data_IF_267432790884
#
_entry.id   IF_267432790884
#
_cell.length_a   1.000
_cell.length_b   1.000
_cell.length_c   1.000
_cell.angle_alpha   90.00
_cell.angle_beta   90.00
_cell.angle_gamma   90.00
#
_symmetry.space_group_name_H-M   'P 1'
#
loop_
_entity.id
_entity.type
_entity.pdbx_description
1 polymer ?
#
# COMPACT_ATOMS: atom_id res chain seq x y z
N UNK A 1 12.91 19.62 -16.15
CA UNK A 1 11.48 19.18 -15.31
C UNK A 1 11.22 18.19 -15.25
N UNK A 2 11.32 17.27 -14.13
CA UNK A 2 10.45 15.46 -15.01
C UNK A 2 9.27 15.47 -15.46
N UNK A 3 8.58 14.72 -16.45
CA UNK A 3 7.45 14.83 -16.77
C UNK A 3 6.31 15.02 -15.15
N UNK A 4 6.94 13.51 -14.36
CA UNK A 4 6.08 13.66 -13.03
C UNK A 4 6.07 15.10 -12.59
N UNK A 5 6.61 15.59 -12.04
CA UNK A 5 6.73 16.81 -11.76
C UNK A 5 6.02 17.76 -12.12
N UNK A 6 5.82 17.95 -13.36
CA UNK A 6 4.68 18.79 -14.33
C UNK A 6 3.42 18.20 -13.81
N UNK A 7 3.20 16.92 -14.36
CA UNK A 7 1.44 16.27 -14.24
C UNK A 7 0.96 16.32 -12.78
N UNK A 8 2.30 15.87 -11.73
CA UNK A 8 1.91 16.47 -10.35
C UNK A 8 1.20 17.58 -9.81
N UNK A 9 2.12 18.98 -10.43
CA UNK A 9 0.99 20.04 -10.10
C UNK A 9 -0.26 19.85 -10.93
N UNK A 10 0.10 19.70 -12.05
CA UNK A 10 -1.80 19.76 -12.86
C UNK A 10 -2.76 18.59 -12.10
N UNK A 11 -2.53 17.43 -11.76
CA UNK A 11 -3.01 16.43 -10.68
C UNK A 11 -3.63 17.13 -9.64
N UNK A 12 -2.75 17.94 -9.04
CA UNK A 12 -2.86 18.28 -7.22
C UNK A 12 -3.74 19.46 -7.47
N UNK A 13 -4.02 20.59 -9.04
CA UNK A 13 -4.94 21.35 -9.13
C UNK A 13 -6.34 20.67 -9.38
N UNK A 14 -6.90 19.68 -10.04
CA UNK A 14 -7.26 19.07 -10.29
C UNK A 14 -8.10 18.00 -9.22
N UNK A 15 -7.65 17.47 -8.22
CA UNK A 15 -7.90 17.00 -6.74
C UNK A 15 -8.26 18.24 -6.07
N UNK A 16 -7.93 19.32 -6.23
CA UNK A 16 -8.73 20.48 -5.33
C UNK A 16 -10.24 21.03 -5.93
N UNK A 17 -10.77 20.60 -5.17
CA UNK A 17 -12.47 21.16 -4.98
C UNK A 17 -13.47 19.74 -5.79
N UNK A 18 -14.09 20.39 -6.49
CA UNK A 18 -15.69 19.67 -7.12
C UNK A 18 -14.74 18.25 -8.12
N UNK A 19 -13.88 18.79 -9.04
CA UNK A 19 -13.34 18.25 -10.25
C UNK A 19 -12.55 16.63 -9.79
N UNK A 20 -12.54 16.51 -8.40
CA UNK A 20 -11.96 15.30 -8.26
C UNK A 20 -13.18 14.06 -8.11
N UNK A 21 -14.07 14.53 -8.79
CA UNK A 21 -15.21 13.35 -9.04
C UNK A 21 -15.64 13.25 -10.42
N UNK A 22 -15.02 14.28 -11.21
CA UNK A 22 -15.33 14.88 -12.66
C UNK A 22 -14.84 13.12 -13.47
N UNK A 23 -15.23 12.03 -14.29
CA UNK A 23 -15.31 11.08 -14.94
C UNK A 23 -14.06 11.08 -16.06
N UNK A 24 -13.93 12.74 -16.46
CA UNK A 24 -13.83 12.92 -17.92
C UNK A 24 -11.85 13.10 -17.60
N UNK A 25 -11.44 13.10 -16.26
CA UNK A 25 -10.34 13.52 -15.12
C UNK A 25 -9.53 12.24 -15.28
N UNK A 26 -10.50 10.96 -15.49
CA UNK A 26 -9.95 9.22 -15.21
C UNK A 26 -9.35 9.40 -16.32
N UNK A 27 -9.14 9.42 -17.52
CA UNK A 27 -7.87 9.32 -18.64
C UNK A 27 -6.76 9.51 -18.43
N UNK A 28 -6.79 11.48 -17.49
CA UNK A 28 -5.73 12.12 -17.38
C UNK A 28 -4.75 11.79 -15.95
N UNK A 29 -6.30 10.83 -15.13
CA UNK A 29 -4.96 10.21 -13.86
C UNK A 29 -4.32 9.21 -14.04
N UNK A 30 -5.58 7.94 -14.92
CA UNK A 30 -5.05 6.90 -15.31
C UNK A 30 -3.41 6.43 -15.94
N UNK A 31 -3.17 7.99 -16.91
CA UNK A 31 -2.11 8.38 -17.50
C UNK A 31 -0.97 8.79 -16.63
N UNK A 32 -1.53 9.30 -15.61
CA UNK A 32 -0.62 9.98 -13.95
C UNK A 32 -0.30 8.65 -13.45
N UNK A 33 -0.94 7.72 -13.04
CA UNK A 33 -0.25 6.20 -12.46
C UNK A 33 0.55 5.29 -13.62
N UNK A 34 0.32 5.10 -14.61
CA UNK A 34 1.35 4.84 -15.76
C UNK A 34 2.82 5.40 -15.32
N UNK A 35 2.68 6.69 -15.27
CA UNK A 35 3.66 7.71 -14.81
C UNK A 35 4.47 7.50 -13.63
N UNK A 36 3.62 7.20 -12.80
CA UNK A 36 4.19 6.58 -11.53
C UNK A 36 4.89 5.52 -11.41
N UNK A 37 4.33 4.26 -12.41
CA UNK A 37 5.19 3.21 -12.38
C UNK A 37 6.45 3.42 -12.94
N UNK A 38 6.56 4.17 -14.19
CA UNK A 38 7.79 4.31 -14.94
C UNK A 38 8.42 5.03 -14.22
N UNK A 39 8.28 5.85 -13.41
CA UNK A 39 9.14 6.93 -12.78
C UNK A 39 9.55 6.82 -11.41
N UNK A 40 9.30 5.30 -10.85
CA UNK A 40 9.27 5.14 -9.61
C UNK A 40 8.79 5.94 -8.35
N UNK A 41 7.88 6.69 -8.79
CA UNK A 41 7.41 7.94 -7.97
C UNK A 41 5.78 7.34 -7.52
N UNK A 42 5.39 8.12 -6.38
CA UNK A 42 4.27 7.49 -5.71
C UNK A 42 3.38 8.60 -5.45
N UNK A 43 1.88 8.60 -4.92
CA UNK A 43 1.28 9.74 -5.04
C UNK A 43 -0.39 9.23 -4.66
N UNK A 44 -0.06 8.77 -3.47
CA UNK A 44 -1.81 8.12 -2.82
C UNK A 44 -2.98 9.01 -2.93
N UNK A 45 -3.03 9.99 -2.78
CA UNK A 45 -4.12 11.21 -3.30
C UNK A 45 -4.73 10.78 -4.73
N UNK A 46 -3.90 11.10 -5.94
CA UNK A 46 -4.33 10.59 -6.75
C UNK A 46 -4.94 9.17 -7.14
N UNK A 47 -3.68 8.48 -6.43
CA UNK A 47 -4.39 6.79 -6.68
C UNK A 47 -5.78 6.03 -6.07
N UNK A 48 -6.33 6.98 -4.55
CA UNK A 48 -7.79 7.02 -4.39
C UNK A 48 -8.82 7.46 -4.93
N UNK A 49 -8.57 8.85 -5.72
CA UNK A 49 -9.18 9.27 -6.35
C UNK A 49 -9.47 8.28 -7.45
N UNK A 50 -8.47 8.17 -8.29
CA UNK A 50 -8.83 7.10 -9.37
C UNK A 50 -9.77 5.63 -8.97
N UNK A 51 -9.60 5.19 -7.65
CA UNK A 51 -10.24 3.78 -7.06
C UNK A 51 -11.20 4.64 -7.23
N UNK A 52 -11.61 5.53 -6.22
CA UNK A 52 -13.13 6.13 -6.08
C UNK A 52 -13.90 6.72 -7.37
N UNK A 53 -13.31 7.00 -8.51
CA UNK A 53 -13.65 7.29 -9.55
C UNK A 53 -14.58 6.36 -10.07
N UNK A 54 -13.53 5.05 -9.95
CA UNK A 54 -14.26 3.86 -10.62
C UNK A 54 -15.35 3.24 -10.12
N UNK A 55 -15.15 3.48 -8.39
CA UNK A 55 -16.12 3.26 -7.80
C UNK A 55 -17.63 4.10 -7.96
N UNK A 56 -17.69 4.97 -8.22
CA UNK A 56 -18.89 5.85 -8.95
C UNK A 56 -19.10 5.37 -10.12
N UNK A 57 -18.13 4.64 -11.15
CA UNK A 57 -18.42 4.58 -12.52
C UNK A 57 -17.70 3.47 -13.16
N UNK A 58 -18.62 1.99 -12.45
CA UNK A 58 -18.41 0.83 -12.90
C UNK A 58 -17.77 0.42 -14.53
N UNK A 59 -18.12 1.04 -15.27
CA UNK A 59 -18.28 1.25 -16.88
C UNK A 59 -16.86 1.56 -17.36
N UNK A 60 -15.97 2.42 -16.45
CA UNK A 60 -14.58 2.56 -16.51
C UNK A 60 -13.29 2.10 -16.00
N UNK A 61 -13.91 0.73 -15.19
CA UNK A 61 -13.32 0.36 -14.03
C UNK A 61 -12.40 -0.49 -14.64
N UNK A 62 -10.62 -0.25 -14.57
CA UNK A 62 -9.42 -0.69 -15.34
C UNK A 62 -8.65 -1.73 -14.17
N UNK A 63 -8.48 -2.79 -14.79
CA UNK A 63 -8.06 -3.86 -14.06
C UNK A 63 -6.43 -3.62 -13.59
N UNK A 64 -5.93 -3.05 -15.22
CA UNK A 64 -4.51 -3.01 -15.14
C UNK A 64 -3.91 -1.68 -14.38
N UNK A 65 -5.25 -0.70 -14.40
CA UNK A 65 -4.20 0.85 -13.49
C UNK A 65 -4.60 0.20 -11.84
N UNK A 66 -5.46 -0.38 -11.33
CA UNK A 66 -6.30 -0.77 -10.28
C UNK A 66 -4.55 -2.02 -10.10
N UNK A 67 -4.59 -3.06 -10.60
CA UNK A 67 -3.24 -3.49 -10.22
C UNK A 67 -2.10 -3.18 -9.90
N UNK A 68 -1.82 -2.00 -10.72
CA UNK A 68 -0.35 -0.86 -11.04
C UNK A 68 -0.63 -0.53 -9.54
N UNK A 69 -1.51 0.36 -9.37
CA UNK A 69 -2.32 1.33 -7.80
C UNK A 69 -1.89 0.42 -6.39
N UNK A 70 -2.03 -0.71 -6.62
CA UNK A 70 -2.34 -2.09 -5.83
C UNK A 70 -0.02 -2.56 -5.12
N UNK A 71 0.00 -2.42 -6.42
CA UNK A 71 1.18 -2.66 -6.96
C UNK A 71 2.31 -2.04 -6.20
N UNK A 72 2.06 -0.21 -6.53
CA UNK A 72 2.81 0.40 -6.16
C UNK A 72 2.44 0.63 -4.48
N UNK A 73 1.01 0.39 -3.81
CA UNK A 73 0.83 0.38 -2.42
C UNK A 73 1.82 -0.31 -2.03
N UNK A 74 1.75 -1.86 -2.17
CA UNK A 74 2.79 -2.69 -1.75
C UNK A 74 4.02 -2.17 -1.44
N UNK A 75 4.63 -1.57 -2.63
CA UNK A 75 6.16 -0.84 -2.83
C UNK A 75 6.19 0.33 -1.51
N UNK A 76 5.21 0.70 -0.80
CA UNK A 76 5.33 1.74 0.41
C UNK A 76 4.93 0.96 1.56
N UNK A 77 5.12 0.02 1.80
CA UNK A 77 4.98 -0.66 3.37
C UNK A 77 5.97 -0.20 3.92
N UNK A 78 6.01 0.32 4.94
CA UNK A 78 4.77 -0.33 6.66
C UNK A 78 3.43 0.67 6.22
N UNK A 79 3.39 1.27 5.30
CA UNK A 79 2.12 2.49 5.66
C UNK A 79 0.96 1.83 5.36
N UNK A 80 -0.37 2.42 5.54
CA UNK A 80 -1.54 1.58 5.54
C UNK A 80 -2.39 2.02 4.73
N UNK A 81 -1.78 2.43 3.30
CA UNK A 81 -1.99 2.23 2.15
C UNK A 81 -2.50 1.15 1.44
N UNK A 82 -2.17 0.30 1.37
CA UNK A 82 -2.23 -0.76 0.77
C UNK A 82 -3.48 -1.31 1.68
N UNK A 83 -4.00 -1.55 2.69
CA UNK A 83 -4.86 -1.33 3.32
C UNK A 83 -6.52 -0.53 2.77
N UNK A 84 -5.98 0.24 2.77
CA UNK A 84 -6.42 1.31 2.26
C UNK A 84 -7.34 1.04 0.56
N UNK A 85 -6.71 0.72 -0.44
CA UNK A 85 -6.56 0.50 -1.67
C UNK A 85 -7.63 -0.90 -0.95
N UNK A 86 -7.31 -1.64 -0.82
CA UNK A 86 -7.84 -3.06 -0.80
C UNK A 86 -8.68 -2.60 0.00
N UNK A 87 -9.76 -1.81 0.89
CA UNK A 87 -10.89 -1.52 1.19
C UNK A 87 -11.47 -0.87 0.12
N UNK A 88 -10.80 0.16 -0.42
CA UNK A 88 -11.72 1.07 -1.71
C UNK A 88 -12.56 -0.20 -2.93
N UNK A 89 -11.44 -1.10 -3.27
CA UNK A 89 -11.73 -1.90 -4.09
C UNK A 89 -13.26 -3.53 -3.74
N UNK A 90 -12.68 -3.63 -2.40
CA UNK A 90 -14.18 -4.55 -1.98
C UNK A 90 -15.39 -4.03 -1.64
N UNK A 91 -14.94 -2.39 -1.58
CA UNK A 91 -16.36 -1.80 -1.95
C UNK A 91 -17.38 -1.32 -3.12
N UNK A 92 -16.33 -1.43 -4.27
CA UNK A 92 -16.55 -1.50 -5.79
C UNK A 92 -17.01 -2.48 -6.61
N UNK A 93 -16.53 -3.38 -5.77
CA UNK A 93 -16.95 -4.78 -6.29
C UNK A 93 -18.19 -5.60 -5.65
N UNK A 94 -19.11 -4.60 -5.30
CA UNK A 94 -20.15 -5.02 -4.07
C UNK A 94 -19.96 -5.20 -3.06
N UNK A 95 -20.09 -4.09 -2.00
CA UNK A 95 -20.27 -4.26 -0.51
C UNK A 95 -20.90 -5.05 -0.40
N UNK A 96 -20.69 -6.76 0.46
CA UNK A 96 -21.47 -7.33 0.69
C UNK A 96 -20.93 -6.86 2.11
N UNK A 97 -21.50 -6.31 3.27
CA UNK A 97 -20.57 -6.22 4.68
C UNK A 97 -21.55 -7.54 5.14
N UNK A 98 -20.66 -8.52 5.37
CA UNK A 98 -21.53 -9.78 6.15
C UNK A 98 -22.56 -9.28 7.53
N UNK A 99 -23.86 -9.79 7.64
CA UNK A 99 -24.27 -9.60 8.95
C UNK A 99 -23.71 -10.93 9.19
N UNK A 100 -23.39 -10.67 11.11
CA UNK A 100 -22.84 -11.83 11.65
C UNK A 100 -23.64 -13.21 11.77
N UNK A 101 -24.38 -13.29 10.97
CA UNK A 101 -24.68 -15.06 10.97
C UNK A 101 -25.50 -14.72 9.39
N UNK A 102 -24.50 -16.01 8.66
CA UNK A 102 -25.32 -17.03 7.28
C UNK A 102 -23.94 -17.26 6.61
N UNK A 103 -23.64 -18.41 6.42
CA UNK A 103 -22.66 -19.18 5.88
C UNK A 103 -22.55 -19.31 4.49
N UNK A 104 -20.90 -19.11 3.96
CA UNK A 104 -20.13 -19.36 2.58
C UNK A 104 -20.71 -20.22 1.87
N UNK A 105 -21.65 -19.10 0.65
CA UNK A 105 -21.65 -19.58 -0.36
C UNK A 105 -22.46 -18.11 -1.00
N UNK A 106 -21.75 -17.16 -1.44
CA UNK A 106 -22.85 -16.01 -2.21
C UNK A 106 -22.68 -16.10 -3.76
N UNK A 107 -23.91 -16.10 -4.31
CA UNK A 107 -24.27 -16.21 -5.62
C UNK A 107 -23.50 -15.36 -6.76
N UNK A 108 -22.70 -16.03 -7.63
CA UNK A 108 -22.33 -15.40 -9.12
C UNK A 108 -23.16 -14.81 -9.70
N UNK A 109 -22.76 -13.72 -9.62
CA UNK A 109 -23.18 -12.71 -10.97
C UNK A 109 -21.67 -13.07 -11.73
N UNK A 110 -21.89 -13.22 -12.87
CA UNK A 110 -20.36 -14.03 -13.56
C UNK A 110 -19.80 -12.68 -14.57
N UNK A 111 -19.27 -11.55 -13.72
CA UNK A 111 -17.87 -10.66 -14.07
C UNK A 111 -17.19 -11.77 -13.90
N UNK A 112 -16.57 -12.00 -15.45
CA UNK A 112 -15.32 -13.04 -16.20
C UNK A 112 -14.52 -13.06 -14.87
N UNK A 113 -14.25 -14.42 -14.47
CA UNK A 113 -13.32 -15.11 -13.49
C UNK A 113 -12.12 -14.52 -13.66
N UNK A 114 -11.97 -14.21 -15.41
CA UNK A 114 -10.43 -13.66 -15.95
C UNK A 114 -9.68 -12.56 -15.75
N UNK A 115 -10.76 -11.50 -15.69
CA UNK A 115 -10.63 -10.30 -15.11
C UNK A 115 -10.40 -9.57 -13.94
N UNK A 116 -10.82 -10.54 -12.92
CA UNK A 116 -10.00 -10.44 -11.16
C UNK A 116 -8.97 -11.19 -10.96
N UNK A 117 -8.75 -12.11 -12.27
CA UNK A 117 -7.15 -12.75 -11.36
C UNK A 117 -5.80 -12.02 -11.13
N UNK A 118 -5.54 -11.04 -12.07
CA UNK A 118 -4.49 -10.52 -11.41
C UNK A 118 -4.56 -9.55 -10.00
N UNK A 119 -5.97 -8.92 -9.83
CA UNK A 119 -6.46 -8.10 -8.51
C UNK A 119 -5.97 -9.37 -7.41
N UNK A 120 -6.47 -10.09 -7.57
CA UNK A 120 -6.25 -11.59 -6.19
C UNK A 120 -5.10 -12.17 -6.17
N UNK A 121 -4.47 -12.28 -7.11
CA UNK A 121 -2.82 -12.32 -7.06
C UNK A 121 -2.15 -11.44 -6.23
N UNK A 122 -2.35 -10.13 -6.48
CA UNK A 122 -1.99 -8.89 -5.98
C UNK A 122 -2.59 -8.98 -4.76
N UNK A 123 -3.71 -9.02 -3.88
CA UNK A 123 -3.98 -9.17 -3.04
C UNK A 123 -3.04 -10.57 -2.02
N UNK A 124 -3.24 -11.77 -2.45
CA UNK A 124 -2.84 -12.69 -2.16
C UNK A 124 -1.11 -12.27 -1.55
N UNK A 125 -0.08 -11.86 -2.96
CA UNK A 125 0.83 -11.14 -2.29
C UNK A 125 1.38 -10.20 -1.17
N UNK A 126 0.46 -9.03 -1.54
CA UNK A 126 0.05 -8.11 -0.15
C UNK A 126 -0.22 -8.91 1.36
N UNK A 127 -1.02 -9.98 1.13
CA UNK A 127 -1.54 -10.59 2.43
C UNK A 127 0.02 -11.50 2.96
N UNK A 128 1.00 -11.98 2.10
CA UNK A 128 2.17 -12.40 2.29
C UNK A 128 3.31 -11.50 3.00
N UNK A 129 3.39 -10.00 2.15
CA UNK A 129 3.64 -9.07 3.23
C UNK A 129 3.44 -8.63 4.33
N UNK A 130 2.16 -8.85 4.59
CA UNK A 130 1.83 -8.33 5.90
C UNK A 130 2.11 -9.02 6.75
N UNK A 131 1.45 -10.64 6.39
CA UNK A 131 2.01 -11.74 7.30
C UNK A 131 3.89 -11.98 7.50
N UNK A 132 4.52 -11.41 6.44
CA UNK A 132 5.83 -11.42 6.53
C UNK A 132 6.74 -13.06 5.86
N UNK A 133 5.46 -13.68 5.07
CA UNK A 133 5.93 -14.32 4.37
C UNK A 133 6.65 -14.53 3.20
N UNK A 134 8.16 -13.98 3.61
CA UNK A 134 8.81 -13.37 2.29
C UNK A 134 9.29 -14.52 1.57
N UNK A 135 9.75 -15.69 1.83
CA UNK A 135 9.94 -16.96 1.05
C UNK A 135 9.17 -17.48 0.07
N UNK A 136 7.45 -17.29 0.57
CA UNK A 136 6.29 -17.76 -0.10
C UNK A 136 6.02 -16.44 -0.82
N UNK A 137 6.29 -15.04 -0.62
CA UNK A 137 6.30 -14.11 -1.59
C UNK A 137 6.76 -14.44 -2.75
N UNK A 138 8.36 -14.46 -2.77
CA UNK A 138 9.03 -14.71 -3.70
C UNK A 138 8.51 -15.28 -5.11
N UNK A 139 8.49 -16.53 -4.34
CA UNK A 139 7.89 -17.64 -4.89
C UNK A 139 6.54 -17.66 -5.86
N UNK A 140 5.56 -16.88 -5.04
CA UNK A 140 4.67 -16.22 -5.59
C UNK A 140 4.57 -15.47 -6.78
N UNK A 141 5.53 -14.58 -6.48
CA UNK A 141 5.99 -13.23 -7.54
C UNK A 141 6.61 -14.14 -8.68
N UNK A 142 7.28 -15.23 -8.96
CA UNK A 142 8.29 -15.52 -10.07
C UNK A 142 7.35 -16.34 -10.89
N UNK A 143 5.91 -16.77 -10.12
CA UNK A 143 5.19 -17.17 -11.27
C UNK A 143 4.38 -16.33 -11.69
N UNK A 144 4.18 -14.79 -11.46
CA UNK A 144 3.36 -13.65 -11.51
C UNK A 144 4.26 -13.05 -11.99
N UNK A 145 5.06 -12.82 -13.01
CA UNK A 145 6.18 -11.85 -13.52
C UNK A 145 5.02 -10.69 -14.09
N UNK A 146 4.21 -11.16 -15.05
CA UNK A 146 4.01 -10.75 -16.02
C UNK A 146 2.85 -9.37 -15.16
N UNK A 147 2.22 -9.81 -14.36
CA UNK A 147 2.18 -8.64 -13.25
C UNK A 147 2.56 -7.45 -12.83
N UNK A 148 3.99 -7.42 -13.01
CA UNK A 148 5.31 -6.21 -12.92
C UNK A 148 6.03 -5.67 -14.04
N UNK A 149 5.33 -5.90 -15.38
CA UNK A 149 5.52 -5.54 -16.78
C UNK A 149 5.40 -4.11 -16.11
N UNK A 150 5.99 -2.92 -16.55
CA UNK A 150 6.34 -1.81 -16.63
C UNK A 150 6.42 -0.97 -15.39
N UNK A 151 6.71 -1.74 -13.95
CA UNK A 151 6.46 -0.79 -12.85
C UNK A 151 8.05 -1.00 -12.68
N UNK A 152 8.69 0.02 -12.39
CA UNK A 152 10.29 0.51 -12.29
C UNK A 152 10.38 0.02 -10.58
N UNK A 153 11.42 -0.70 -10.49
CA UNK A 153 11.97 -0.83 -8.99
C UNK A 153 11.02 -1.37 -7.99
N UNK A 154 9.88 -2.22 -8.69
CA UNK A 154 9.18 -2.69 -7.66
C UNK A 154 10.10 -3.58 -6.91
N UNK A 155 10.67 -4.97 -7.32
CA UNK A 155 12.00 -5.76 -6.55
C UNK A 155 12.37 -4.88 -5.15
N UNK A 156 13.43 -4.19 -5.55
CA UNK A 156 14.39 -2.99 -4.85
C UNK A 156 13.76 -2.48 -3.53
N UNK A 157 12.16 -2.02 -4.13
CA UNK A 157 11.47 -1.13 -2.92
C UNK A 157 11.09 -2.39 -2.18
N UNK A 158 10.63 -3.16 -2.26
CA UNK A 158 9.93 -4.73 -1.47
C UNK A 158 11.57 -5.29 -0.84
N UNK A 159 12.51 -5.13 -1.50
CA UNK A 159 14.03 -5.81 -0.86
C UNK A 159 14.10 -4.93 0.46
N UNK A 160 14.10 -3.82 -0.47
CA UNK A 160 14.17 -2.61 1.10
C UNK A 160 13.52 -2.57 1.89
N UNK A 161 12.24 -3.21 2.13
CA UNK A 161 10.71 -3.50 3.27
C UNK A 161 11.31 -4.64 4.22
N UNK A 162 11.93 -5.83 3.37
CA UNK A 162 12.04 -7.00 3.79
C UNK A 162 13.51 -6.82 4.85
N UNK A 163 14.47 -5.99 4.69
CA UNK A 163 15.26 -5.59 5.14
C UNK A 163 16.64 -6.45 4.37
N UNK A 164 16.78 -6.99 3.27
CA UNK A 164 17.49 -7.52 2.32
C UNK A 164 18.23 -6.31 1.83
N UNK A 165 19.08 -5.82 2.95
CA UNK A 165 19.85 -4.31 2.31
C UNK A 165 21.30 -5.25 2.08
N UNK A 166 21.53 -4.97 1.00
CA UNK A 166 23.10 -4.64 0.81
C UNK A 166 24.14 -4.73 1.73
N UNK A 167 25.16 -5.17 2.03
CA UNK A 167 26.14 -4.64 3.63
C UNK A 167 26.40 -3.04 2.99
N UNK A 168 26.01 -2.10 1.77
CA UNK A 168 26.70 -0.99 1.59
C UNK A 168 25.34 -0.29 1.98
N UNK A 169 24.01 -0.17 1.68
CA UNK A 169 22.96 0.00 2.20
C UNK A 169 22.56 -0.46 3.96
N UNK A 170 23.11 -1.46 4.69
CA UNK A 170 23.12 -1.87 5.97
C UNK A 170 24.03 -0.42 6.64
N UNK A 171 24.89 -0.53 6.49
CA UNK A 171 25.71 0.62 6.95
C UNK A 171 25.31 2.11 6.57
N UNK A 172 24.20 2.51 6.15
CA UNK A 172 23.45 3.34 5.75
C UNK A 172 22.41 3.33 7.13
N UNK A 173 22.02 2.04 7.00
CA UNK A 173 20.43 2.29 7.80
C UNK A 173 21.18 1.91 9.99
N UNK A 174 22.22 1.38 9.63
CA UNK A 174 22.65 1.05 10.83
C UNK A 174 23.23 2.90 11.63
N UNK A 175 23.76 3.64 10.53
CA UNK A 175 24.18 4.90 10.78
C UNK A 175 22.89 5.71 11.34
N UNK A 176 21.67 5.66 10.65
CA UNK A 176 20.92 6.54 10.40
C UNK A 176 19.60 5.74 11.95
N UNK A 177 19.56 4.73 12.40
CA UNK A 177 19.13 4.45 13.50
C UNK A 177 19.70 4.30 15.07
N UNK A 178 21.38 4.51 14.68
CA UNK A 178 21.71 4.13 15.62
C UNK A 178 22.52 2.45 15.68
N UNK A 179 22.22 1.60 14.98
CA UNK A 179 22.53 -0.19 15.29
C UNK A 179 24.10 0.18 15.17
N UNK A 180 24.39 -0.73 15.98
CA UNK A 180 25.68 -1.38 16.08
C UNK A 180 26.11 -2.71 15.71
N UNK A 181 27.14 -2.86 15.13
CA UNK A 181 27.56 -4.35 15.04
C UNK A 181 28.66 -4.83 16.19
N UNK A 182 28.10 -5.38 17.57
CA UNK A 182 29.13 -5.78 18.74
C UNK A 182 29.88 -6.72 18.41
N UNK A 183 29.37 -7.71 17.44
CA UNK A 183 30.17 -9.34 16.90
C UNK A 183 29.88 -9.20 15.58
N UNK A 184 31.06 -10.16 14.58
CA UNK A 184 30.76 -9.88 13.41
C UNK A 184 29.50 -10.87 13.31
N UNK A 185 28.63 -10.31 12.38
CA UNK A 185 27.17 -11.23 12.18
C UNK A 185 26.34 -10.97 13.19
N UNK A 186 26.01 -10.18 13.69
CA UNK A 186 25.04 -9.86 14.93
C UNK A 186 25.07 -8.32 14.89
N UNK A 187 24.13 -7.50 14.37
CA UNK A 187 23.89 -6.17 14.66
C UNK A 187 22.61 -6.03 15.49
N UNK A 188 22.84 -4.83 16.66
CA UNK A 188 22.46 -4.64 17.86
C UNK A 188 21.52 -3.43 17.30
N UNK A 189 20.03 -3.95 17.22
CA UNK A 189 19.02 -3.52 16.56
C UNK A 189 18.73 -2.24 18.21
N UNK A 190 18.28 -2.24 19.05
CA UNK A 190 17.91 -2.20 20.18
C UNK A 190 18.10 -2.86 21.46
N UNK A 191 18.21 -2.42 22.88
CA UNK A 191 18.50 -3.16 24.14
C UNK A 191 17.13 -3.10 24.80
N UNK A 192 16.61 -4.70 25.33
CA UNK A 192 15.42 -5.68 25.60
C UNK A 192 15.20 -4.03 26.63
N UNK A 193 15.79 -3.46 27.59
CA UNK A 193 15.01 -2.28 28.54
C UNK A 193 14.50 -1.39 27.75
N UNK A 194 14.59 -0.61 26.25
CA UNK A 194 14.15 0.76 25.96
C UNK A 194 12.99 0.02 25.52
N UNK A 195 11.99 -0.70 25.21
CA UNK A 195 10.93 -1.87 24.54
C UNK A 195 9.73 -1.84 26.03
N UNK A 196 10.29 -2.20 27.05
CA UNK A 196 9.52 -2.34 28.00
C UNK A 196 9.21 -0.70 28.62
N UNK A 197 8.12 0.03 27.92
CA UNK A 197 7.39 1.35 28.89
C UNK A 197 6.17 0.31 29.92
N UNK A 198 6.73 0.57 31.31
CA UNK A 198 5.35 0.04 31.98
C UNK A 198 4.27 1.36 32.07
N UNK A 199 3.47 1.54 31.33
CA UNK A 199 3.03 2.25 31.86
C UNK A 199 2.01 2.15 33.24
N UNK A 200 2.20 2.93 33.69
CA UNK A 200 1.74 2.69 35.26
C UNK A 200 0.48 3.10 34.71
N UNK A 201 -0.70 2.44 35.20
CA UNK A 201 -2.15 2.90 35.62
C UNK A 201 -2.34 2.99 36.62
N UNK A 202 -1.72 3.94 37.37
CA UNK A 202 -2.49 4.61 38.84
C UNK A 202 -2.90 6.26 38.06
N UNK A 203 -3.86 6.38 37.96
CA UNK A 203 -4.49 7.63 37.93
C UNK A 203 -4.31 7.97 39.90
N UNK A 204 -3.27 9.00 39.90
CA UNK A 204 -3.26 9.56 41.33
C UNK A 204 -4.52 10.71 40.96
N UNK A 205 -5.42 10.38 41.76
CA UNK A 205 -6.00 11.31 41.92
C UNK A 205 -5.51 12.11 43.27
N UNK A 206 -5.45 13.80 42.21
CA UNK A 206 -4.83 14.51 42.83
C UNK A 206 -5.90 15.39 43.47
N UNK A 207 -6.12 15.49 45.07
CA UNK A 207 -6.98 15.78 45.69
C UNK A 207 -7.61 17.65 45.62
N UNK A 208 -6.34 18.05 44.79
CA UNK A 208 -6.62 19.39 44.97
C UNK A 208 -7.93 20.35 43.97
N UNK A 209 -8.22 19.52 42.92
CA UNK A 209 -9.00 20.04 41.69
C UNK A 209 -10.42 19.94 42.35
N UNK A 210 -11.30 20.11 43.30
CA UNK A 210 -12.69 20.14 43.99
C UNK A 210 -12.28 21.31 45.00
N UNK A 211 -11.76 22.77 44.82
CA UNK A 211 -12.34 23.73 45.50
C UNK A 211 -11.84 24.97 44.52
N UNK A 212 -12.86 25.07 43.83
CA UNK A 212 -13.25 26.41 43.39
C UNK A 212 -15.07 26.84 43.33
#
# INVERSE_FOLDING_TARGET
MALFEQMRANVGKLLRGIDRYNPENLATLERYVETQAKENAYDLEANLAVLKLYQFNPAFFQTGVTAQILLKALTNLPHTDFTLCKCMIDQAHGGTCPPPFYPRFSLDLPKTQQEERPIRQILYLGELLETCHFQSFWQALDENMELLEGITGFEDSVRKCEGDLGESQLRVWMSKYGWTEPEPGRILISNQEENIKPKNIVEKIDFDSGLR
#
